data_IF_019229187103
#
_entry.id   IF_019229187103
#
_cell.length_a   1.000
_cell.length_b   1.000
_cell.length_c   1.000
_cell.angle_alpha   90.00
_cell.angle_beta   90.00
_cell.angle_gamma   90.00
#
_symmetry.space_group_name_H-M   'P 1'
#
loop_
_entity.id
_entity.type
_entity.pdbx_description
1 polymer ?
#
# COMPACT_ATOMS: atom_id res chain seq x y z
N UNK A 1 8.97 8.25 2.44
CA UNK A 1 8.83 7.23 4.17
C UNK A 1 9.73 6.34 4.53
N UNK A 2 10.29 6.20 5.16
CA UNK A 2 11.29 5.04 5.79
C UNK A 2 10.62 3.55 5.71
N UNK A 3 10.27 2.30 5.17
CA UNK A 3 9.28 1.36 4.93
C UNK A 3 9.67 0.66 6.33
N UNK A 4 8.07 1.31 7.11
CA UNK A 4 8.08 0.53 7.90
C UNK A 4 7.84 -1.09 8.65
N UNK A 5 8.88 -1.46 9.26
CA UNK A 5 9.17 -2.88 9.79
C UNK A 5 8.35 -3.38 10.17
N UNK A 6 7.20 -4.13 9.27
CA UNK A 6 6.60 -4.97 10.01
C UNK A 6 6.99 -6.72 10.02
N UNK A 7 6.64 -7.06 10.79
CA UNK A 7 7.12 -8.21 11.36
C UNK A 7 5.92 -9.62 11.42
N UNK A 8 5.25 -9.85 10.01
CA UNK A 8 4.18 -10.55 9.92
C UNK A 8 4.80 -12.26 9.00
N UNK A 9 4.25 -13.19 9.29
CA UNK A 9 4.72 -14.49 9.12
C UNK A 9 3.57 -14.70 7.36
N UNK A 10 2.29 -13.94 7.64
CA UNK A 10 1.08 -14.43 7.33
C UNK A 10 0.89 -12.98 6.15
N UNK A 11 0.14 -12.98 4.88
CA UNK A 11 -0.07 -12.04 3.79
C UNK A 11 -1.79 -11.73 4.82
N UNK A 12 -1.97 -11.77 5.61
CA UNK A 12 -3.60 -11.20 6.24
C UNK A 12 -2.64 -10.82 7.86
N UNK A 13 -2.08 -10.70 8.48
CA UNK A 13 -1.05 -9.99 9.70
C UNK A 13 -0.63 -9.08 8.45
N UNK A 14 0.21 -9.50 7.93
CA UNK A 14 1.10 -8.06 7.00
C UNK A 14 -0.22 -6.94 7.23
N UNK A 15 -1.06 -7.23 6.26
CA UNK A 15 -1.72 -6.66 5.67
C UNK A 15 -3.01 -5.84 7.19
N UNK A 16 -3.17 -6.40 7.75
CA UNK A 16 -3.98 -5.95 8.85
C UNK A 16 -2.89 -4.79 9.39
N UNK A 17 -2.13 -5.17 10.00
CA UNK A 17 -0.71 -4.21 10.73
C UNK A 17 -0.94 -2.66 9.60
N UNK A 18 -0.38 -3.55 8.07
CA UNK A 18 -0.36 -1.79 7.38
C UNK A 18 -1.70 -1.18 7.18
N UNK A 19 -2.45 -1.92 7.47
CA UNK A 19 -4.19 -1.16 6.86
C UNK A 19 -4.26 0.09 8.70
N UNK A 20 -3.82 -0.55 9.47
CA UNK A 20 -3.96 0.35 10.80
C UNK A 20 -3.25 1.51 10.63
N UNK A 21 -1.47 1.72 10.45
CA UNK A 21 -0.95 2.43 9.76
C UNK A 21 -1.46 3.58 8.68
N UNK A 22 -2.39 3.13 7.92
CA UNK A 22 -2.58 4.08 6.48
C UNK A 22 -3.99 4.72 7.33
N UNK A 23 -5.00 3.58 8.39
CA UNK A 23 -5.90 4.12 9.12
C UNK A 23 -5.90 6.02 9.71
N UNK A 24 -4.76 5.28 10.49
CA UNK A 24 -4.14 6.35 11.44
C UNK A 24 -3.77 7.41 10.90
N UNK A 25 -3.28 7.79 9.37
CA UNK A 25 -2.91 8.76 9.13
C UNK A 25 -4.05 9.44 7.86
N UNK A 26 -5.36 9.07 8.04
CA UNK A 26 -6.58 9.09 6.87
C UNK A 26 -7.03 9.48 8.32
N UNK A 27 -7.70 10.74 7.55
CA UNK A 27 -9.39 11.19 7.90
C UNK A 27 -10.54 10.27 7.56
N UNK A 28 -10.50 9.17 6.42
CA UNK A 28 -11.70 9.13 5.91
C UNK A 28 -10.69 7.31 4.91
N UNK A 29 -11.53 6.06 5.26
CA UNK A 29 -11.16 5.37 4.00
C UNK A 29 -12.28 4.57 3.61
N UNK A 30 -12.10 4.11 2.18
CA UNK A 30 -12.40 4.03 1.39
C UNK A 30 -12.07 2.44 0.65
N UNK A 31 -12.72 1.37 0.89
CA UNK A 31 -12.01 0.35 -0.02
C UNK A 31 -12.60 0.24 -1.53
N UNK A 32 -11.68 -0.22 -2.63
CA UNK A 32 -11.81 -0.22 -4.17
C UNK A 32 -12.10 -1.56 -4.34
N UNK A 33 -12.68 -1.50 -5.65
CA UNK A 33 -12.58 -2.40 -6.40
C UNK A 33 -11.09 -2.47 -7.59
N UNK A 34 -10.84 -3.53 -7.80
CA UNK A 34 -9.48 -3.22 -8.59
C UNK A 34 -9.93 -2.33 -10.05
N UNK A 35 -11.56 -2.73 -10.42
CA UNK A 35 -11.90 -1.98 -11.48
C UNK A 35 -11.96 -0.78 -11.38
N UNK A 36 -12.01 -0.23 -9.91
CA UNK A 36 -12.29 1.48 -9.80
C UNK A 36 -10.72 1.86 -9.27
N UNK A 37 -9.84 1.12 -9.17
CA UNK A 37 -8.42 1.62 -8.80
C UNK A 37 -7.95 1.61 -10.36
N UNK A 38 -8.19 0.76 -11.40
CA UNK A 38 -7.88 1.10 -12.85
C UNK A 38 -8.46 1.86 -13.89
N UNK A 39 -9.89 2.01 -13.07
CA UNK A 39 -10.41 3.52 -13.82
C UNK A 39 -9.40 4.74 -13.35
N UNK A 40 -9.43 5.07 -12.40
CA UNK A 40 -8.56 6.08 -11.31
C UNK A 40 -7.29 6.10 -12.07
N UNK A 41 -6.12 5.22 -12.61
CA UNK A 41 -5.12 5.23 -12.76
C UNK A 41 -4.71 5.54 -13.99
N UNK A 42 -5.95 5.05 -15.44
CA UNK A 42 -6.30 5.52 -16.45
C UNK A 42 -6.90 7.04 -16.58
N UNK A 43 -7.45 7.58 -15.45
CA UNK A 43 -8.15 8.77 -15.84
C UNK A 43 -6.67 9.71 -15.43
N UNK A 44 -5.95 10.05 -15.41
CA UNK A 44 -5.18 11.17 -14.80
C UNK A 44 -3.50 11.17 -14.94
N UNK A 45 -2.36 11.72 -14.93
CA UNK A 45 -1.79 11.65 -15.67
C UNK A 45 -0.36 10.86 -14.59
N UNK A 46 1.14 10.32 -15.20
CA UNK A 46 2.21 9.93 -14.69
C UNK A 46 2.93 10.09 -13.77
N UNK A 47 2.22 10.34 -12.30
CA UNK A 47 2.73 10.97 -11.11
C UNK A 47 2.85 9.74 -10.52
N UNK A 48 3.18 8.33 -10.59
CA UNK A 48 2.95 7.35 -9.92
C UNK A 48 4.85 7.08 -9.42
N UNK A 49 4.91 7.41 -8.01
CA UNK A 49 5.88 6.90 -7.16
C UNK A 49 6.04 5.87 -6.73
N UNK A 50 7.00 4.82 -7.27
CA UNK A 50 6.62 3.22 -6.96
C UNK A 50 7.64 2.73 -5.76
N UNK A 51 7.01 2.57 -4.94
CA UNK A 51 7.93 1.99 -4.09
C UNK A 51 8.18 0.36 -3.67
N UNK A 52 9.26 -0.12 -4.32
CA UNK A 52 9.70 -1.61 -4.73
C UNK A 52 10.75 -1.76 -3.77
N UNK A 53 10.09 -2.28 -1.89
CA UNK A 53 10.88 -3.33 -1.70
C UNK A 53 11.41 -4.81 -1.82
N UNK A 54 11.29 -4.83 -3.24
CA UNK A 54 11.72 -6.46 -3.87
C UNK A 54 12.91 -6.54 -3.03
N UNK A 55 14.10 -5.76 -2.42
CA UNK A 55 15.43 -6.27 -2.17
C UNK A 55 15.54 -6.61 -0.99
N UNK A 56 14.62 -6.50 -0.06
CA UNK A 56 14.07 -7.34 1.25
C UNK A 56 13.40 -8.87 0.81
N UNK A 57 13.07 -9.24 0.37
CA UNK A 57 12.82 -10.63 0.44
C UNK A 57 13.57 -11.53 0.32
N UNK A 58 14.89 -10.86 -0.36
CA UNK A 58 16.13 -11.68 -0.80
C UNK A 58 17.41 -11.47 0.37
N UNK A 59 16.72 -10.78 1.20
CA UNK A 59 17.89 -10.75 2.46
C UNK A 59 17.70 -11.60 3.07
N UNK A 60 18.35 -12.98 3.82
CA UNK A 60 17.99 -14.44 3.76
C UNK A 60 17.07 -14.08 5.67
N UNK A 61 17.43 -12.98 6.41
CA UNK A 61 16.72 -12.88 8.29
C UNK A 61 16.41 -11.91 8.59
N UNK A 62 15.48 -11.24 7.95
CA UNK A 62 14.67 -10.87 7.65
C UNK A 62 12.90 -10.26 7.76
N UNK A 63 12.72 -10.85 6.79
CA UNK A 63 11.05 -10.31 6.63
C UNK A 63 10.63 -11.47 5.71
N UNK A 64 9.29 -12.39 6.06
CA UNK A 64 8.56 -13.76 5.67
C UNK A 64 7.71 -12.95 4.05
N UNK A 65 7.43 -11.61 4.65
CA UNK A 65 6.42 -10.68 3.69
C UNK A 65 6.67 -9.25 3.28
N UNK A 66 6.73 -8.92 2.27
CA UNK A 66 7.06 -7.72 1.70
C UNK A 66 5.42 -7.22 0.87
N UNK A 67 5.63 -5.68 0.72
CA UNK A 67 4.68 -5.24 0.31
C UNK A 67 5.05 -4.24 -1.09
N UNK A 68 4.42 -3.90 -2.05
CA UNK A 68 4.63 -2.79 -3.14
C UNK A 68 3.29 -1.65 -3.31
N UNK A 69 4.06 -0.98 -3.04
CA UNK A 69 2.90 -0.02 -3.18
C UNK A 69 2.94 0.95 -4.33
N UNK A 70 1.73 1.30 -4.99
CA UNK A 70 1.26 2.23 -5.99
C UNK A 70 0.45 2.82 -5.31
N UNK A 71 0.36 4.05 -5.87
CA UNK A 71 -0.24 5.26 -5.16
C UNK A 71 -0.51 6.10 -6.17
N UNK A 72 -1.48 7.04 -6.18
CA UNK A 72 -2.02 8.01 -7.38
C UNK A 72 -2.55 9.34 -6.32
N UNK A 73 -2.28 10.34 -6.37
CA UNK A 73 -2.50 11.44 -5.47
C UNK A 73 -3.93 12.02 -6.51
N UNK A 74 -4.98 11.99 -5.78
CA UNK A 74 -6.29 12.89 -5.95
C UNK A 74 -6.63 14.01 -5.92
N UNK A 75 -7.44 14.59 -6.55
CA UNK A 75 -8.12 16.19 -5.83
C UNK A 75 -8.52 15.83 -4.21
N UNK A 76 -8.30 17.29 -3.56
CA UNK A 76 -9.10 16.94 -2.28
C UNK A 76 -8.28 15.90 -1.04
N UNK A 77 -7.05 15.97 -1.66
CA UNK A 77 -6.07 15.67 -0.59
C UNK A 77 -6.40 13.83 -0.54
N UNK A 78 -7.08 13.72 -1.51
CA UNK A 78 -7.42 12.18 -1.66
C UNK A 78 -6.28 11.17 -2.32
N UNK A 79 -5.98 10.35 -1.70
CA UNK A 79 -4.97 9.32 -2.54
C UNK A 79 -5.14 7.57 -2.36
N UNK A 80 -5.69 7.29 -4.24
CA UNK A 80 -5.67 6.13 -3.74
C UNK A 80 -4.57 5.14 -4.24
N UNK A 81 -4.24 4.46 -3.27
CA UNK A 81 -3.54 2.96 -3.49
C UNK A 81 -4.00 1.62 -3.81
N UNK A 82 -2.62 0.66 -4.71
CA UNK A 82 -2.66 -0.51 -5.01
C UNK A 82 -1.53 -1.26 -4.22
N UNK A 83 -1.76 -2.14 -3.31
CA UNK A 83 -0.57 -2.82 -2.77
C UNK A 83 -0.70 -4.30 -2.70
N UNK A 84 0.39 -4.46 -3.28
CA UNK A 84 0.49 -5.89 -3.59
C UNK A 84 1.35 -6.92 -2.08
N UNK A 85 0.72 -7.42 -1.22
CA UNK A 85 1.44 -8.01 -0.05
C UNK A 85 1.66 -9.42 -0.94
N UNK A 86 3.38 -9.89 -0.57
CA UNK A 86 3.94 -10.86 -1.17
C UNK A 86 4.95 -11.72 0.10
N UNK A 87 4.10 -12.84 -0.12
CA UNK A 87 4.60 -13.59 0.57
C UNK A 87 6.01 -14.42 0.13
N UNK A 88 6.98 -14.57 0.80
CA UNK A 88 8.55 -15.61 0.34
C UNK A 88 8.05 -16.91 -0.52
N UNK A 89 7.23 -17.45 -0.39
CA UNK A 89 6.99 -19.04 -0.38
C UNK A 89 6.54 -18.21 -1.86
N UNK A 90 6.14 -16.99 -2.56
CA UNK A 90 5.29 -16.37 -4.04
C UNK A 90 3.86 -16.44 -3.91
N UNK A 91 3.15 -16.37 -2.74
CA UNK A 91 1.71 -16.16 -2.52
C UNK A 91 1.93 -14.10 -2.51
N UNK A 92 0.35 -13.89 -3.21
CA UNK A 92 0.49 -12.40 -3.24
C UNK A 92 -1.01 -12.09 -2.85
N UNK A 93 -1.16 -10.91 -2.48
CA UNK A 93 -2.45 -10.20 -2.00
C UNK A 93 -2.64 -8.90 -2.64
N UNK A 94 -3.69 -8.62 -4.27
CA UNK A 94 -3.87 -7.32 -4.04
C UNK A 94 -4.55 -6.60 -3.01
N UNK A 95 -4.70 -5.23 -2.84
CA UNK A 95 -5.69 -4.47 -1.92
C UNK A 95 -5.80 -3.28 -2.75
N UNK A 96 -7.14 -2.55 -2.42
CA UNK A 96 -6.99 -1.40 -3.37
C UNK A 96 -7.85 -0.73 -2.00
N UNK A 97 -7.28 0.41 -2.04
CA UNK A 97 -8.38 1.51 -1.41
C UNK A 97 -7.58 3.08 -1.69
N UNK A 98 -8.70 3.98 -1.27
CA UNK A 98 -8.90 5.12 -0.99
C UNK A 98 -8.64 5.84 0.17
N UNK A 99 -7.68 6.45 0.52
CA UNK A 99 -7.80 7.47 1.79
C UNK A 99 -7.78 9.05 1.70
N UNK A 100 -7.89 9.80 2.39
CA UNK A 100 -8.29 11.58 2.66
C UNK A 100 -7.70 11.10 3.89
N UNK A 101 -5.92 12.31 3.15
CA UNK A 101 -4.88 12.38 3.98
C UNK A 101 -5.53 13.53 5.27
N UNK A 102 -5.09 13.35 6.44
CA UNK A 102 -5.12 14.10 7.36
C UNK A 102 -4.69 15.77 7.02
N UNK A 103 -5.25 16.51 7.64
CA UNK A 103 -4.58 18.07 7.33
C UNK A 103 -3.20 18.81 7.59
N UNK A 104 -2.58 17.75 8.29
CA UNK A 104 -1.50 17.74 9.44
C UNK A 104 -0.51 16.38 8.92
N UNK A 105 0.62 16.89 8.40
CA UNK A 105 1.75 16.05 8.34
C UNK A 105 2.50 16.76 7.99
N UNK A 106 3.06 17.87 9.28
CA UNK A 106 4.04 18.61 9.66
C UNK A 106 5.34 18.05 9.95
#
# INVERSE_FOLDING_TARGET
MSGEYIQAETLEDYWNQLREIYESRSSEWKDLTKEEYEAIERSEREDSDNHLNEDRLNDDNDTNVVDYCFYKYLPDRVAAYKITVQHKDGSKKEHYFQITLKENLE
#
